data_IF_929101170262
#
_entry.id   IF_929101170262
#
_cell.length_a   1.000
_cell.length_b   1.000
_cell.length_c   1.000
_cell.angle_alpha   90.00
_cell.angle_beta   90.00
_cell.angle_gamma   90.00
#
_symmetry.space_group_name_H-M   'P 1'
#
loop_
_entity.id
_entity.type
_entity.pdbx_description
1 polymer ?
#
# COMPACT_ATOMS: atom_id res chain seq x y z
N UNK A 1 6.26 -5.94 -2.23
CA UNK A 1 6.79 -7.62 -2.58
C UNK A 1 5.35 -7.57 -3.30
N UNK A 2 5.28 -8.11 -4.42
CA UNK A 2 3.97 -8.75 -5.03
C UNK A 2 3.81 -10.06 -5.92
N UNK A 3 2.77 -10.63 -5.71
CA UNK A 3 2.77 -11.71 -6.05
C UNK A 3 1.69 -12.95 -5.92
N UNK A 4 1.02 -13.92 -6.56
CA UNK A 4 0.12 -15.26 -6.44
C UNK A 4 0.50 -15.60 -4.85
N UNK A 5 -0.59 -15.64 -3.76
CA UNK A 5 0.00 -16.33 -2.36
C UNK A 5 0.96 -17.34 -2.44
N UNK A 6 1.67 -18.31 -3.54
CA UNK A 6 2.29 -18.98 -3.07
C UNK A 6 4.14 -18.70 -3.57
N UNK A 7 4.30 -17.35 -4.16
CA UNK A 7 5.70 -17.07 -4.68
C UNK A 7 5.27 -15.21 -4.87
N UNK A 8 6.66 -14.52 -4.16
CA UNK A 8 6.64 -13.49 -3.47
C UNK A 8 8.10 -12.89 -5.02
N UNK A 9 7.94 -11.82 -5.39
CA UNK A 9 8.65 -10.57 -6.69
C UNK A 9 9.04 -10.10 -5.04
N UNK A 10 10.15 -10.00 -4.69
CA UNK A 10 10.91 -8.79 -4.25
C UNK A 10 11.53 -7.25 -5.35
N UNK A 11 10.97 -6.11 -5.11
CA UNK A 11 10.57 -4.92 -5.66
C UNK A 11 11.52 -4.28 -5.25
N UNK A 12 12.28 -3.28 -5.84
CA UNK A 12 12.94 -1.83 -5.56
C UNK A 12 12.15 -1.04 -5.64
N UNK A 13 12.69 0.20 -4.87
CA UNK A 13 11.94 1.85 -5.12
C UNK A 13 11.11 2.19 -5.96
N UNK A 14 11.55 1.75 -7.60
CA UNK A 14 11.66 2.00 -8.77
C UNK A 14 10.39 1.08 -9.47
N UNK A 15 10.11 -0.39 -8.53
CA UNK A 15 9.08 -1.34 -9.30
C UNK A 15 9.67 -2.29 -10.02
N UNK A 16 10.86 -2.22 -9.77
CA UNK A 16 12.05 -3.61 -10.97
C UNK A 16 11.99 -4.69 -9.72
N UNK A 17 11.78 -5.76 -10.36
CA UNK A 17 11.81 -7.09 -10.12
C UNK A 17 12.94 -7.73 -9.65
N UNK A 18 13.51 -7.71 -8.10
CA UNK A 18 14.94 -7.86 -7.70
C UNK A 18 14.91 -9.51 -7.71
N UNK A 19 13.77 -9.91 -7.60
CA UNK A 19 14.13 -11.80 -7.43
C UNK A 19 12.53 -12.24 -6.97
N UNK A 20 12.11 -13.30 -7.37
CA UNK A 20 11.04 -14.20 -6.82
C UNK A 20 11.52 -14.92 -5.32
N UNK A 21 10.78 -14.68 -4.17
CA UNK A 21 11.22 -15.10 -3.24
C UNK A 21 10.13 -16.69 -2.58
N UNK A 22 10.38 -17.21 -2.51
CA UNK A 22 9.20 -18.25 -1.77
C UNK A 22 8.13 -18.16 -0.54
N UNK A 23 9.03 -17.12 0.16
CA UNK A 23 7.99 -16.50 1.62
C UNK A 23 8.24 -14.71 1.46
N UNK A 24 7.65 -14.33 2.37
CA UNK A 24 7.45 -12.88 3.10
C UNK A 24 8.41 -12.59 3.64
N UNK A 25 9.36 -10.97 3.22
CA UNK A 25 10.46 -11.15 3.53
C UNK A 25 9.68 -10.19 5.04
N UNK A 26 9.75 -10.41 5.87
CA UNK A 26 9.65 -9.49 7.45
C UNK A 26 9.85 -7.96 7.03
N UNK A 27 9.21 -7.38 7.93
CA UNK A 27 9.78 -5.38 7.53
C UNK A 27 9.63 -4.94 6.42
N UNK A 28 8.92 -5.90 5.07
CA UNK A 28 8.50 -5.05 4.14
C UNK A 28 7.19 -5.18 3.64
N UNK A 29 6.39 -4.08 3.05
CA UNK A 29 5.22 -4.34 2.66
C UNK A 29 4.88 -4.30 1.50
N UNK A 30 4.06 -5.40 1.74
CA UNK A 30 3.10 -6.43 0.51
C UNK A 30 2.71 -5.12 -0.54
N UNK A 31 2.97 -5.16 -1.44
CA UNK A 31 2.04 -4.43 -2.73
C UNK A 31 0.76 -5.57 -3.46
N UNK A 32 -0.44 -5.35 -2.84
CA UNK A 32 -1.26 -5.70 -3.72
C UNK A 32 -2.24 -5.41 -5.11
N UNK A 33 -2.05 -5.84 -6.29
CA UNK A 33 -2.33 -4.75 -7.49
C UNK A 33 -3.49 -6.06 -7.86
N UNK A 34 -4.77 -4.84 -8.16
CA UNK A 34 -6.00 -5.52 -8.72
C UNK A 34 -5.74 -5.07 -10.78
N UNK A 35 -5.12 -5.60 -11.20
CA UNK A 35 -5.38 -5.14 -12.99
C UNK A 35 -6.63 -5.97 -13.45
N UNK A 36 -6.89 -4.93 -14.26
CA UNK A 36 -8.89 -4.87 -14.64
C UNK A 36 -8.46 -6.34 -15.84
N UNK A 37 -7.49 -7.20 -15.75
CA UNK A 37 -7.60 -8.47 -17.00
C UNK A 37 -6.67 -9.32 -16.07
N UNK A 38 -7.24 -10.39 -16.14
CA UNK A 38 -6.78 -11.36 -15.43
C UNK A 38 -5.80 -11.34 -14.89
N UNK A 39 -4.86 -11.23 -13.53
CA UNK A 39 -3.98 -11.80 -12.82
C UNK A 39 -2.09 -11.03 -13.54
N UNK A 40 -1.87 -10.53 -12.43
CA UNK A 40 -0.38 -9.55 -12.82
C UNK A 40 0.26 -10.68 -12.30
N UNK A 41 0.87 -11.28 -13.39
CA UNK A 41 1.90 -12.30 -13.07
C UNK A 41 3.32 -11.33 -12.51
N UNK A 42 3.45 -11.90 -11.20
CA UNK A 42 4.80 -11.66 -11.01
C UNK A 42 5.85 -11.07 -12.16
N UNK A 43 6.20 -9.60 -12.07
CA UNK A 43 7.71 -9.54 -13.01
C UNK A 43 8.84 -10.37 -12.98
N UNK A 44 9.55 -10.96 -13.70
CA UNK A 44 10.35 -11.81 -13.80
C UNK A 44 11.60 -10.42 -13.70
N UNK A 45 12.83 -11.07 -13.13
CA UNK A 45 13.81 -10.51 -12.76
C UNK A 45 14.38 -9.60 -13.66
N UNK A 46 14.78 -8.42 -13.25
CA UNK A 46 14.92 -7.32 -14.04
C UNK A 46 14.05 -6.37 -15.10
N UNK A 47 12.59 -7.13 -14.62
CA UNK A 47 11.63 -6.31 -14.99
C UNK A 47 10.90 -5.43 -13.96
N UNK A 48 10.33 -4.73 -15.10
CA UNK A 48 9.55 -3.54 -13.73
C UNK A 48 7.84 -3.97 -13.95
N UNK A 49 7.35 -3.44 -12.74
CA UNK A 49 5.65 -3.69 -12.94
C UNK A 49 4.98 -2.83 -13.85
N UNK A 50 3.83 -3.75 -14.17
CA UNK A 50 3.28 -2.50 -15.22
C UNK A 50 2.41 -1.78 -14.19
N UNK A 51 2.00 -0.83 -15.46
CA UNK A 51 1.43 0.39 -15.15
C UNK A 51 0.25 0.83 -14.26
N UNK A 52 -0.51 -0.47 -14.00
CA UNK A 52 -1.80 -0.84 -13.04
C UNK A 52 -1.18 -0.81 -11.87
N UNK A 53 -0.05 -0.90 -11.33
CA UNK A 53 0.43 -0.86 -9.72
C UNK A 53 1.21 0.32 -9.71
N UNK A 54 1.21 1.58 -10.28
CA UNK A 54 2.10 2.86 -10.62
C UNK A 54 1.67 3.75 -8.83
N UNK A 55 0.42 3.59 -8.82
CA UNK A 55 -0.40 4.48 -8.02
C UNK A 55 0.21 3.73 -6.46
N UNK A 56 0.13 2.55 -6.26
CA UNK A 56 0.18 1.70 -5.44
C UNK A 56 1.75 1.54 -4.91
N UNK A 57 2.31 1.50 -5.59
CA UNK A 57 4.13 1.57 -5.96
C UNK A 57 4.14 2.88 -5.22
N UNK A 58 4.12 4.03 -5.94
CA UNK A 58 4.15 5.54 -5.50
C UNK A 58 3.89 5.70 -3.90
N UNK A 59 2.80 5.35 -3.55
CA UNK A 59 2.40 5.25 -1.70
C UNK A 59 3.36 4.59 -1.24
N UNK A 60 3.82 3.35 -1.85
CA UNK A 60 4.97 2.65 -0.86
C UNK A 60 6.34 3.06 -0.74
N UNK A 61 6.72 3.56 -1.68
CA UNK A 61 8.03 4.73 -1.90
C UNK A 61 7.83 5.82 -1.35
N UNK A 62 6.53 6.74 -1.04
CA UNK A 62 6.97 7.37 0.05
C UNK A 62 6.45 7.57 1.20
N UNK A 63 5.66 6.33 1.76
CA UNK A 63 5.44 6.27 2.94
C UNK A 63 6.75 6.86 3.96
N UNK A 64 6.47 7.43 4.52
CA UNK A 64 7.10 8.21 6.33
C UNK A 64 8.24 6.95 6.51
N UNK A 65 8.55 6.98 7.03
CA UNK A 65 9.51 5.96 7.62
C UNK A 65 9.12 5.39 8.99
N UNK A 66 7.78 6.40 9.97
CA UNK A 66 7.50 5.80 11.17
C UNK A 66 5.99 5.16 10.41
N UNK A 67 5.62 5.25 10.03
CA UNK A 67 4.30 5.01 9.20
C UNK A 67 4.71 3.43 8.05
N UNK A 68 5.41 3.28 7.78
CA UNK A 68 6.15 1.99 6.54
C UNK A 68 6.13 0.77 7.76
N UNK A 69 6.74 1.05 9.15
CA UNK A 69 6.83 0.04 10.06
C UNK A 69 5.02 -0.49 10.31
N UNK A 70 4.27 -0.04 10.16
CA UNK A 70 2.74 -0.11 10.51
C UNK A 70 2.57 -0.86 9.53
N UNK A 71 2.53 -0.65 8.29
CA UNK A 71 1.89 -1.27 6.80
C UNK A 71 2.42 -2.34 6.82
N UNK A 72 1.81 -3.26 6.43
CA UNK A 72 1.16 -4.50 6.11
C UNK A 72 1.16 -4.83 4.97
N UNK A 73 0.42 -3.56 4.46
CA UNK A 73 -0.42 -3.96 2.68
C UNK A 73 -0.75 -2.47 1.71
N UNK A 74 -0.21 -2.56 0.88
CA UNK A 74 -0.53 -1.08 0.35
C UNK A 74 -1.64 -2.06 -1.20
N UNK A 75 -2.19 -1.80 -1.26
CA UNK A 75 -3.64 -2.14 -2.39
C UNK A 75 -4.26 -1.09 -3.01
N UNK A 76 -3.59 -1.36 -4.45
CA UNK A 76 -3.67 -0.22 -5.00
C UNK A 76 -5.48 -1.24 -6.43
N UNK A 77 -6.32 -0.31 -6.63
CA UNK A 77 -7.18 -1.01 -7.00
C UNK A 77 -7.14 -0.60 -8.81
N UNK A 78 -8.18 -0.87 -9.64
CA UNK A 78 -8.12 -0.38 -11.45
C UNK A 78 -8.36 0.73 -11.52
N UNK A 79 -8.79 1.31 -10.57
CA UNK A 79 -9.46 3.15 -10.78
C UNK A 79 -8.23 4.36 -10.56
N UNK A 80 -6.90 3.44 -9.99
CA UNK A 80 -5.68 3.94 -9.15
C UNK A 80 -5.94 4.83 -7.86
N UNK A 81 -6.96 4.37 -6.71
CA UNK A 81 -7.32 4.45 -5.61
C UNK A 81 -6.45 3.39 -4.94
N UNK A 82 -5.61 3.60 -3.82
CA UNK A 82 -4.82 3.29 -3.13
C UNK A 82 -5.48 2.89 -1.42
N UNK A 83 -5.24 1.61 -1.13
CA UNK A 83 -5.78 1.78 0.23
C UNK A 83 -4.53 1.02 1.23
N UNK A 84 -4.70 0.52 2.65
CA UNK A 84 -3.52 0.48 3.18
C UNK A 84 -4.11 0.11 3.94
N UNK A 85 -2.93 -1.83 4.75
CA UNK A 85 -3.59 -2.40 5.55
C UNK A 85 -2.37 -2.24 6.46
N UNK A 86 -2.95 -1.81 7.82
CA UNK A 86 -1.55 -1.35 9.22
C UNK A 86 -1.80 -3.05 9.69
N UNK A 87 -0.75 -3.02 10.82
CA UNK A 87 -0.63 -4.04 11.97
C UNK A 87 -1.12 -4.27 13.04
N UNK A 88 -2.04 -3.29 13.36
CA UNK A 88 -3.07 -2.82 13.94
C UNK A 88 -4.25 -3.54 13.00
N UNK A 89 -4.77 -3.82 12.46
CA UNK A 89 -5.80 -4.71 11.86
C UNK A 89 -6.93 -3.44 11.06
N UNK A 90 -6.12 -2.12 11.27
CA UNK A 90 -7.05 -1.08 10.67
C UNK A 90 -6.58 -0.99 8.81
N UNK A 91 -7.20 -0.40 8.25
CA UNK A 91 -7.72 -0.01 6.61
C UNK A 91 -7.56 1.23 6.74
N UNK A 92 -6.51 1.65 5.91
CA UNK A 92 -6.65 3.21 5.51
C UNK A 92 -7.19 3.35 3.79
N UNK A 93 -8.17 4.00 3.94
CA UNK A 93 -8.70 4.05 1.95
C UNK A 93 -8.07 6.06 2.15
N UNK A 94 -7.13 5.46 1.30
CA UNK A 94 -6.10 6.88 0.77
C UNK A 94 -6.74 7.43 -0.57
N UNK A 95 -7.23 7.18 -1.59
CA UNK A 95 -8.10 7.74 -2.49
C UNK A 95 -6.90 7.33 -3.60
N UNK A 96 -6.48 8.80 -4.52
CA UNK A 96 -5.81 8.81 -5.67
C UNK A 96 -4.59 8.81 -4.76
N UNK A 97 -3.73 9.23 -5.36
CA UNK A 97 -1.89 9.73 -5.26
C UNK A 97 -2.33 11.08 -5.25
N UNK A 98 -3.36 12.01 -4.71
CA UNK A 98 -3.26 13.37 -4.76
C UNK A 98 -2.69 13.79 -3.55
N UNK A 99 -2.01 14.80 -3.29
CA UNK A 99 -1.81 15.36 -1.98
C UNK A 99 -1.73 14.08 -1.05
N UNK A 100 -0.53 13.77 -1.57
CA UNK A 100 0.11 12.03 0.08
C UNK A 100 0.52 12.93 0.89
N UNK A 101 1.28 14.07 1.57
CA UNK A 101 1.96 14.77 2.25
C UNK A 101 0.87 14.68 3.21
N UNK A 102 -0.16 15.66 2.52
CA UNK A 102 -1.39 16.26 3.50
C UNK A 102 -2.08 14.66 4.41
N UNK A 103 -2.21 13.88 3.12
CA UNK A 103 -3.23 12.63 3.76
C UNK A 103 -2.15 11.70 4.73
N UNK A 104 -0.96 11.87 5.12
CA UNK A 104 0.04 10.99 6.00
C UNK A 104 -0.26 11.63 6.89
N UNK A 105 -0.14 12.95 6.73
CA UNK A 105 0.03 14.05 7.75
C UNK A 105 -1.72 13.96 9.45
N UNK A 106 -2.43 13.74 7.83
CA UNK A 106 -4.10 13.67 8.84
C UNK A 106 -4.10 12.22 9.38
N UNK A 107 -3.64 11.09 8.41
CA UNK A 107 -3.42 9.67 9.08
C UNK A 107 -2.56 9.95 10.73
N UNK A 108 -1.29 10.13 10.64
CA UNK A 108 -0.27 10.32 11.60
C UNK A 108 -1.34 10.95 12.96
N UNK A 109 -2.24 12.30 12.55
CA UNK A 109 -2.72 12.47 13.42
C UNK A 109 -3.79 11.96 14.47
N UNK A 110 -4.22 11.23 13.37
CA UNK A 110 -5.78 10.34 14.12
C UNK A 110 -5.08 9.21 14.73
N UNK A 111 -4.00 8.44 13.98
CA UNK A 111 -3.33 7.66 14.81
C UNK A 111 -2.56 7.82 16.22
N UNK A 112 -2.56 9.23 16.46
CA UNK A 112 -1.72 9.49 17.68
C UNK A 112 -2.55 10.08 18.28
N UNK A 113 -3.59 10.17 18.17
CA UNK A 113 -4.86 10.88 19.08
C UNK A 113 -5.87 10.29 19.26
N UNK A 114 -6.62 8.88 18.56
CA UNK A 114 -6.99 8.14 18.77
C UNK A 114 -6.84 6.65 19.39
N UNK A 115 -7.32 6.48 20.17
CA UNK A 115 -7.56 4.69 20.69
C UNK A 115 -8.71 4.56 20.17
N UNK A 116 -8.41 3.99 18.56
CA UNK A 116 -8.65 3.31 17.73
C UNK A 116 -9.94 1.90 17.91
N UNK A 117 -10.60 1.97 19.23
CA UNK A 117 -10.87 0.86 19.53
C UNK A 117 -12.22 0.74 19.14
N UNK A 118 -12.18 -0.42 17.88
CA UNK A 118 -13.65 -0.32 17.20
C UNK A 118 -13.96 -0.21 16.10
N UNK A 119 -13.20 1.50 15.55
CA UNK A 119 -12.82 1.52 14.12
C UNK A 119 -12.08 0.66 13.55
N UNK A 120 -12.38 0.22 12.27
CA UNK A 120 -11.64 -0.92 11.16
C UNK A 120 -11.02 -0.06 10.17
N UNK A 121 -11.45 1.23 9.26
CA UNK A 121 -11.42 1.80 8.34
C UNK A 121 -10.99 2.90 8.79
N UNK A 122 -10.15 3.89 8.26
CA UNK A 122 -10.16 5.41 8.71
C UNK A 122 -10.19 5.47 6.88
N UNK A 123 -11.09 7.10 6.78
CA UNK A 123 -11.36 7.11 4.66
C UNK A 123 -10.70 8.34 5.08
N UNK A 124 -9.69 8.80 4.10
CA UNK A 124 -8.76 10.00 3.87
C UNK A 124 -8.90 10.44 2.44
N UNK A 125 -9.69 9.22 1.91
CA UNK A 125 -9.81 9.70 0.56
C UNK A 125 -10.30 11.84 0.03
N UNK A 126 -10.36 12.37 1.07
CA UNK A 126 -10.67 13.91 0.75
C UNK A 126 -9.36 14.82 1.98
N UNK A 127 -8.54 14.78 1.37
CA UNK A 127 -7.58 15.87 2.56
C UNK A 127 -8.01 16.59 3.35
N UNK A 128 -8.00 16.71 4.54
CA UNK A 128 -8.82 17.65 5.66
C UNK A 128 -10.03 17.58 6.19
N UNK A 129 -10.83 16.06 5.31
CA UNK A 129 -11.84 15.61 6.39
C UNK A 129 -11.75 14.20 6.26
N UNK A 130 -11.05 13.48 7.34
CA UNK A 130 -10.86 12.67 7.40
C UNK A 130 -11.85 12.05 8.08
N UNK A 131 -12.66 10.34 8.04
CA UNK A 131 -13.44 10.00 8.43
C UNK A 131 -13.05 8.38 9.13
N UNK A 132 -13.70 8.33 10.37
CA UNK A 132 -13.26 7.11 10.95
C UNK A 132 -14.96 6.35 11.49
N UNK A 133 -14.70 5.03 11.04
CA UNK A 133 -15.45 4.39 11.26
C UNK A 133 -15.17 2.69 11.01
#
# INVERSE_FOLDING_TARGET
MAGPGSRWSLLDADGRSLGVVAARVPGLPQLVVYPPSSGLAPPGVGRSLGAGADAALTVARTLPPAFAGQVLAVAGAPDQTVSLTLNSGLTVLLGTTDDLTAKYEDVAAIIAHAPLTGAKTIDVTVPQSPTVA
#
